data_IF_340770399064
#
_entry.id   IF_340770399064
#
_cell.length_a   1.000
_cell.length_b   1.000
_cell.length_c   1.000
_cell.angle_alpha   90.00
_cell.angle_beta   90.00
_cell.angle_gamma   90.00
#
_symmetry.space_group_name_H-M   'P 1'
#
loop_
_entity.id
_entity.type
_entity.pdbx_description
1 polymer ?
#
# COMPACT_ATOMS: atom_id res chain seq x y z
N UNK A 1 -27.80 -37.71 -52.44
CA UNK A 1 -27.29 -36.84 -51.77
C UNK A 1 -28.73 -36.38 -51.25
N UNK A 2 -28.44 -35.52 -50.08
CA UNK A 2 -27.58 -34.89 -49.18
C UNK A 2 -27.83 -35.88 -48.18
N UNK A 3 -26.37 -35.95 -47.04
CA UNK A 3 -26.77 -36.34 -45.82
C UNK A 3 -26.93 -35.09 -44.56
N UNK A 4 -27.66 -35.03 -43.48
CA UNK A 4 -27.94 -34.18 -42.51
C UNK A 4 -26.93 -33.83 -42.07
N UNK A 5 -26.48 -32.49 -41.91
CA UNK A 5 -25.42 -31.49 -41.52
C UNK A 5 -25.70 -31.61 -39.85
N UNK A 6 -24.85 -32.11 -38.92
CA UNK A 6 -24.90 -31.83 -37.70
C UNK A 6 -24.27 -29.98 -37.49
N UNK A 7 -24.89 -29.18 -37.19
CA UNK A 7 -24.52 -28.22 -36.67
C UNK A 7 -23.89 -28.21 -35.49
N UNK A 8 -22.61 -28.28 -34.85
CA UNK A 8 -22.03 -28.32 -33.90
C UNK A 8 -22.05 -26.94 -33.28
N UNK A 9 -22.99 -26.39 -32.49
CA UNK A 9 -23.00 -24.82 -32.08
C UNK A 9 -21.56 -25.49 -31.28
N UNK A 10 -20.88 -24.11 -31.45
CA UNK A 10 -19.81 -23.80 -30.82
C UNK A 10 -20.76 -22.86 -29.76
N UNK A 11 -20.75 -23.42 -28.38
CA UNK A 11 -20.45 -22.82 -27.11
C UNK A 11 -19.47 -21.71 -26.54
N UNK A 12 -19.24 -20.55 -27.41
CA UNK A 12 -18.28 -19.63 -27.07
C UNK A 12 -18.82 -19.13 -25.42
N UNK A 13 -18.10 -19.83 -24.95
CA UNK A 13 -18.00 -19.39 -23.55
C UNK A 13 -17.46 -17.61 -23.54
N UNK A 14 -17.99 -17.21 -23.28
CA UNK A 14 -17.73 -15.43 -22.59
C UNK A 14 -16.47 -15.52 -22.21
N UNK A 15 -15.55 -15.31 -22.26
CA UNK A 15 -14.66 -15.02 -21.31
C UNK A 15 -14.41 -13.71 -20.66
N UNK A 16 -15.14 -13.42 -19.68
CA UNK A 16 -15.46 -11.85 -19.80
C UNK A 16 -14.07 -11.07 -18.91
N UNK A 17 -13.87 -10.57 -19.77
CA UNK A 17 -12.48 -9.65 -19.42
C UNK A 17 -12.34 -9.36 -18.17
N UNK A 18 -11.92 -9.80 -17.35
CA UNK A 18 -11.38 -9.24 -15.84
C UNK A 18 -10.82 -8.03 -15.84
N UNK A 19 -11.57 -6.80 -15.09
CA UNK A 19 -10.97 -5.27 -15.13
C UNK A 19 -10.22 -5.80 -14.10
N UNK A 20 -9.25 -4.98 -14.07
CA UNK A 20 -7.92 -4.76 -13.09
C UNK A 20 -8.10 -3.32 -12.14
N UNK A 21 -8.29 -2.96 -11.56
CA UNK A 21 -7.58 -1.50 -10.45
C UNK A 21 -6.24 -1.78 -9.75
N UNK A 22 -5.57 -0.96 -10.30
CA UNK A 22 -4.28 -0.81 -9.67
C UNK A 22 -3.99 0.48 -8.85
N UNK A 23 -4.02 -0.25 -7.88
CA UNK A 23 -3.78 1.18 -6.16
C UNK A 23 -2.22 0.91 -5.90
N UNK A 24 -1.74 1.92 -6.70
CA UNK A 24 -0.37 2.56 -6.45
C UNK A 24 0.06 3.26 -5.45
N UNK A 25 1.03 2.69 -4.84
CA UNK A 25 1.60 3.74 -3.10
C UNK A 25 2.58 3.57 -2.62
N UNK A 26 2.78 3.70 -1.81
CA UNK A 26 3.84 3.50 -0.81
C UNK A 26 3.34 3.93 0.90
N UNK A 27 3.84 2.90 1.52
CA UNK A 27 3.63 3.21 2.61
C UNK A 27 3.62 3.79 3.75
N UNK A 28 5.12 4.74 3.40
CA UNK A 28 5.90 6.05 3.76
C UNK A 28 5.27 7.40 2.88
N UNK A 29 4.36 7.07 2.32
CA UNK A 29 3.67 8.42 1.44
C UNK A 29 2.39 9.29 2.55
N UNK A 30 2.29 10.25 3.13
CA UNK A 30 1.31 10.79 4.38
C UNK A 30 0.12 10.75 3.66
N UNK A 31 0.17 11.31 2.46
CA UNK A 31 -0.80 11.13 1.18
C UNK A 31 -1.93 10.01 1.19
N UNK A 32 -0.96 8.87 0.64
CA UNK A 32 -1.78 7.47 1.16
C UNK A 32 -2.37 7.33 2.23
N UNK A 33 -1.82 7.00 3.43
CA UNK A 33 -2.25 7.80 5.16
C UNK A 33 -3.64 8.07 5.39
N UNK A 34 -3.58 9.23 4.68
CA UNK A 34 -4.72 9.95 4.71
C UNK A 34 -5.64 9.38 4.13
N UNK A 35 -5.32 8.81 3.19
CA UNK A 35 -6.55 8.48 2.13
C UNK A 35 -7.08 6.84 2.05
N UNK A 36 -6.07 6.09 3.41
CA UNK A 36 -6.82 5.13 3.42
C UNK A 36 -8.88 4.57 3.91
N UNK A 37 -9.44 5.95 5.16
CA UNK A 37 -10.47 5.63 4.87
C UNK A 37 -11.38 5.65 3.76
N UNK A 38 -10.76 6.75 2.75
CA UNK A 38 -11.60 6.72 1.25
C UNK A 38 -11.60 5.74 0.68
N UNK A 39 -9.71 4.88 1.03
CA UNK A 39 -9.69 3.76 0.07
C UNK A 39 -10.67 2.52 -0.01
N UNK A 40 -10.51 2.46 1.73
CA UNK A 40 -11.27 1.42 2.34
C UNK A 40 -13.08 1.93 1.95
N UNK A 41 -13.53 2.42 1.97
CA UNK A 41 -15.00 2.80 0.68
C UNK A 41 -14.59 2.33 -0.31
N UNK A 42 -13.84 2.87 -0.77
CA UNK A 42 -13.72 2.24 -2.52
C UNK A 42 -13.83 1.09 -2.59
N UNK A 43 -12.94 0.05 -1.50
CA UNK A 43 -12.65 -0.86 -2.15
C UNK A 43 -14.26 -1.73 -1.57
N UNK A 44 -15.07 -1.12 -0.33
CA UNK A 44 -16.08 -2.04 -0.08
C UNK A 44 -17.32 -1.72 -1.05
N UNK A 45 -17.32 -0.21 -2.22
CA UNK A 45 -18.41 -0.31 -2.85
C UNK A 45 -18.11 -0.80 -4.45
N UNK A 46 -16.73 -1.47 -4.87
CA UNK A 46 -16.12 -1.71 -5.88
C UNK A 46 -17.26 -3.46 -6.41
N UNK A 47 -17.36 -3.04 -7.46
CA UNK A 47 -17.77 -4.50 -8.21
C UNK A 47 -16.82 -5.69 -8.34
N UNK A 48 -17.26 -6.92 -7.57
CA UNK A 48 -16.98 -8.07 -7.78
C UNK A 48 -15.59 -8.61 -8.63
N UNK A 49 -16.19 -8.54 -10.03
CA UNK A 49 -15.21 -8.55 -11.38
C UNK A 49 -14.00 -7.84 -11.16
N UNK A 50 -13.85 -6.68 -10.36
CA UNK A 50 -13.08 -6.00 -10.88
C UNK A 50 -11.92 -6.33 -9.76
N UNK A 51 -10.29 -7.21 -10.18
CA UNK A 51 -9.42 -7.06 -9.25
C UNK A 51 -8.79 -5.89 -8.68
N UNK A 52 -8.39 -5.90 -7.50
CA UNK A 52 -8.22 -5.08 -7.43
C UNK A 52 -6.10 -5.51 -7.02
N UNK A 53 -5.55 -4.85 -7.75
CA UNK A 53 -3.86 -5.07 -7.70
C UNK A 53 -3.15 -4.01 -6.66
N UNK A 54 -2.40 -4.14 -5.96
CA UNK A 54 -1.79 -3.42 -5.20
C UNK A 54 -0.30 -3.02 -5.53
N UNK A 55 0.05 -2.22 -5.91
CA UNK A 55 1.50 -1.85 -6.55
C UNK A 55 2.25 -1.22 -5.90
N UNK A 56 3.85 -1.26 -5.21
CA UNK A 56 4.60 -0.17 -4.40
C UNK A 56 5.27 0.82 -5.44
N UNK A 57 5.01 1.91 -5.05
CA UNK A 57 5.56 2.81 -6.07
C UNK A 57 6.95 3.48 -5.69
N UNK A 58 7.31 3.01 -4.27
CA UNK A 58 8.92 3.55 -4.15
C UNK A 58 9.51 4.72 -4.35
N UNK A 59 8.96 5.80 -3.07
CA UNK A 59 9.18 6.94 -3.16
C UNK A 59 10.07 7.99 -2.93
N UNK A 60 11.12 6.75 -2.23
CA UNK A 60 12.69 6.59 -2.27
C UNK A 60 13.39 6.09 -1.95
N UNK A 61 14.75 5.90 -2.86
CA UNK A 61 15.43 5.11 -2.95
C UNK A 61 16.25 4.26 -1.99
N UNK A 62 17.04 3.33 -1.63
CA UNK A 62 17.58 3.44 -0.23
C UNK A 62 18.85 4.37 0.17
N UNK A 63 18.69 4.44 0.89
CA UNK A 63 20.13 5.22 1.42
C UNK A 63 20.21 5.24 3.23
N UNK A 64 20.86 5.52 3.46
CA UNK A 64 21.66 5.54 5.48
C UNK A 64 21.64 7.04 5.52
N UNK A 65 21.60 7.57 4.81
CA UNK A 65 21.75 9.40 5.48
C UNK A 65 20.72 9.78 6.20
N UNK A 66 21.50 10.34 7.44
CA UNK A 66 20.21 11.08 8.02
C UNK A 66 19.35 11.87 7.39
N UNK A 67 18.12 12.09 6.88
CA UNK A 67 17.03 12.99 6.33
C UNK A 67 17.51 14.23 6.57
N UNK A 68 18.16 15.69 5.94
CA UNK A 68 18.55 17.20 6.13
C UNK A 68 17.22 17.51 6.61
N UNK A 69 17.41 18.95 7.79
CA UNK A 69 16.52 19.27 8.47
C UNK A 69 15.60 20.28 7.68
N UNK A 70 16.03 20.87 6.49
CA UNK A 70 14.91 21.18 5.77
C UNK A 70 14.20 20.32 5.42
N UNK A 71 14.30 19.11 4.65
CA UNK A 71 13.09 17.36 4.67
C UNK A 71 12.58 17.06 5.56
N UNK A 72 13.42 17.57 6.68
CA UNK A 72 11.84 16.65 7.75
C UNK A 72 11.14 17.96 7.97
N UNK A 73 11.01 19.23 8.33
CA UNK A 73 10.73 20.43 8.33
C UNK A 73 9.49 20.51 6.58
N UNK A 74 9.90 20.00 5.63
CA UNK A 74 9.10 20.19 4.71
C UNK A 74 7.87 18.79 4.65
N UNK A 75 8.78 17.86 5.23
CA UNK A 75 7.59 16.46 5.25
C UNK A 75 6.61 16.48 6.49
N UNK A 76 7.14 17.13 7.36
CA UNK A 76 6.05 17.53 8.82
C UNK A 76 4.90 18.50 8.56
N UNK A 77 5.72 19.80 7.46
CA UNK A 77 4.48 20.61 6.95
C UNK A 77 3.40 19.91 5.83
N UNK A 78 4.14 18.73 5.38
CA UNK A 78 2.38 18.09 4.60
C UNK A 78 1.94 17.46 5.71
N UNK A 79 2.35 16.69 6.71
CA UNK A 79 1.20 16.29 7.52
C UNK A 79 0.37 17.27 8.19
N UNK A 80 0.83 18.66 8.38
CA UNK A 80 -0.32 19.58 8.88
C UNK A 80 -1.21 20.19 8.10
N UNK A 81 -1.01 20.25 6.64
CA UNK A 81 -1.49 20.06 5.61
C UNK A 81 -2.61 19.51 5.29
N UNK A 82 -2.50 18.14 5.63
CA UNK A 82 -3.30 16.79 5.45
C UNK A 82 -3.98 17.13 6.54
N UNK A 83 -3.67 17.32 7.79
CA UNK A 83 -4.79 17.32 8.82
C UNK A 83 -5.77 18.72 8.68
N UNK A 84 -5.69 19.74 8.25
CA UNK A 84 -6.10 20.77 7.92
C UNK A 84 -7.32 20.36 6.38
N UNK A 85 -7.00 19.47 5.34
CA UNK A 85 -7.53 19.15 4.55
C UNK A 85 -8.06 18.06 4.44
N UNK A 86 -7.64 17.16 5.59
CA UNK A 86 -8.40 15.87 5.44
C UNK A 86 -8.59 15.49 6.66
N UNK A 87 -9.89 16.14 7.22
CA UNK A 87 -10.47 16.40 8.89
C UNK A 87 -10.35 14.77 9.63
N UNK A 88 -9.90 14.47 10.97
CA UNK A 88 -9.56 12.84 11.14
C UNK A 88 -8.13 12.20 11.01
N UNK A 89 -7.59 12.67 9.84
CA UNK A 89 -6.43 12.01 10.04
C UNK A 89 -5.66 12.51 11.09
N UNK A 90 -5.12 11.59 12.17
CA UNK A 90 -4.24 10.97 12.96
C UNK A 90 -2.52 11.47 12.43
N UNK A 91 -2.21 11.92 13.08
CA UNK A 91 -0.01 12.18 13.11
C UNK A 91 0.37 12.20 14.63
N UNK A 92 1.33 11.44 15.14
CA UNK A 92 2.42 11.55 16.07
C UNK A 92 3.25 12.53 15.93
N UNK A 93 3.58 13.77 15.82
CA UNK A 93 4.64 14.55 16.03
C UNK A 93 6.04 13.82 16.50
N UNK A 94 5.78 13.06 17.64
CA UNK A 94 7.46 12.73 18.32
C UNK A 94 7.81 11.90 17.42
N UNK A 95 7.28 11.28 16.42
CA UNK A 95 8.37 10.54 15.23
C UNK A 95 9.88 11.83 14.91
N UNK A 96 9.49 13.15 14.92
CA UNK A 96 10.20 13.61 14.27
C UNK A 96 11.56 14.45 15.76
N UNK A 97 11.06 13.85 16.63
CA UNK A 97 12.23 14.18 17.84
C UNK A 97 12.81 13.04 18.53
N UNK A 98 11.65 11.86 18.10
CA UNK A 98 12.16 10.96 18.98
C UNK A 98 12.69 9.70 18.14
N UNK A 99 13.08 9.87 16.40
CA UNK A 99 13.39 8.82 15.32
C UNK A 99 14.62 9.48 15.04
N UNK A 100 15.81 9.02 13.99
CA UNK A 100 16.42 9.83 13.13
C UNK A 100 15.93 9.46 11.76
N UNK A 101 15.43 9.90 11.09
CA UNK A 101 14.56 9.72 9.78
C UNK A 101 15.57 9.37 8.46
N UNK A 102 15.23 9.23 7.43
CA UNK A 102 15.67 9.24 6.38
C UNK A 102 14.90 8.86 5.36
N UNK A 103 15.39 9.69 4.45
CA UNK A 103 14.66 9.67 2.85
C UNK A 103 14.97 8.37 2.26
N UNK A 104 14.10 7.15 2.76
CA UNK A 104 14.63 5.82 2.26
C UNK A 104 13.57 5.27 2.20
N UNK A 105 12.18 4.95 1.51
CA UNK A 105 10.91 4.25 1.82
C UNK A 105 10.61 2.99 0.99
N UNK A 106 11.92 2.38 0.32
CA UNK A 106 12.17 1.06 -0.96
C UNK A 106 12.58 0.02 0.63
N UNK A 107 12.96 0.17 1.69
CA UNK A 107 12.74 -1.04 2.50
C UNK A 107 11.02 -0.86 3.31
N UNK A 108 10.62 -0.19 4.21
CA UNK A 108 9.23 -0.16 4.01
C UNK A 108 8.27 -0.94 2.41
N UNK A 109 9.06 -0.62 1.12
CA UNK A 109 8.19 -0.97 0.55
C UNK A 109 8.52 -2.64 0.17
N UNK A 110 9.66 -3.19 0.35
CA UNK A 110 10.09 -4.34 0.52
C UNK A 110 9.99 -5.02 1.27
N UNK A 111 9.48 -4.75 2.91
CA UNK A 111 8.92 -5.56 4.09
C UNK A 111 7.33 -5.83 3.80
N UNK A 112 6.71 -4.87 2.88
CA UNK A 112 5.44 -5.05 2.17
C UNK A 112 5.07 -6.90 1.07
N UNK A 113 6.24 -6.18 0.50
CA UNK A 113 6.80 -7.92 -0.68
C UNK A 113 7.02 -8.74 0.25
N UNK A 114 7.55 -8.62 0.94
CA UNK A 114 8.47 -9.74 2.25
C UNK A 114 7.26 -10.16 3.32
N UNK A 115 6.44 -9.78 3.41
CA UNK A 115 5.37 -10.19 4.24
C UNK A 115 4.25 -10.91 3.17
N UNK A 116 3.77 -10.18 2.06
CA UNK A 116 2.95 -10.88 0.62
C UNK A 116 4.14 -12.39 0.19
N UNK A 117 5.53 -12.75 0.27
CA UNK A 117 5.78 -13.72 -0.12
C UNK A 117 5.92 -14.82 0.88
N UNK A 118 5.63 -14.69 2.20
CA UNK A 118 5.56 -15.45 3.43
C UNK A 118 4.26 -16.43 3.36
N UNK A 119 3.15 -16.18 2.28
CA UNK A 119 1.70 -16.41 2.20
C UNK A 119 2.07 -18.22 1.34
N UNK A 120 1.03 -18.77 1.93
CA UNK A 120 0.63 -20.17 1.42
C UNK A 120 0.46 -20.30 0.40
N UNK A 121 -0.43 -19.72 -0.17
CA UNK A 121 -1.70 -18.98 -0.95
C UNK A 121 -1.94 -17.57 -1.77
N UNK A 122 -2.57 -17.28 -2.82
CA UNK A 122 -2.72 -15.93 -3.35
C UNK A 122 -4.11 -14.90 -2.36
N UNK A 123 -5.01 -15.88 -1.56
CA UNK A 123 -5.39 -14.78 -0.84
C UNK A 123 -5.01 -14.66 0.75
N UNK A 124 -4.24 -15.38 1.36
CA UNK A 124 -3.25 -15.20 2.42
C UNK A 124 -1.95 -14.31 1.84
N UNK A 125 -1.77 -14.09 0.72
CA UNK A 125 -0.81 -13.12 0.36
C UNK A 125 -1.52 -11.35 0.19
N UNK A 126 -2.88 -11.44 -0.05
CA UNK A 126 -3.32 -10.20 -0.29
C UNK A 126 -3.66 -9.75 1.69
N UNK A 127 -3.79 -11.22 2.13
CA UNK A 127 -3.95 -10.45 3.87
C UNK A 127 -2.41 -9.69 4.41
N UNK A 128 -1.23 -10.84 3.88
CA UNK A 128 -0.41 -10.49 4.88
C UNK A 128 0.11 -9.21 4.28
N UNK A 129 -0.41 -8.71 3.08
CA UNK A 129 0.03 -7.52 1.94
C UNK A 129 -0.62 -6.48 2.85
N UNK A 130 -1.90 -6.56 3.09
CA UNK A 130 -2.82 -5.15 3.31
C UNK A 130 -2.12 -4.87 5.28
N UNK A 131 -1.86 -6.21 6.36
CA UNK A 131 -1.64 -6.07 6.98
C UNK A 131 0.04 -5.93 7.34
N UNK A 132 0.66 -5.93 6.91
CA UNK A 132 1.76 -5.35 6.70
C UNK A 132 1.92 -3.75 6.69
N UNK A 133 1.30 -3.39 5.48
CA UNK A 133 0.80 -1.93 5.11
C UNK A 133 -0.06 -1.24 6.30
N UNK A 134 -0.61 -1.73 7.07
CA UNK A 134 -1.34 -1.13 7.94
C UNK A 134 -0.16 -0.78 9.11
N UNK A 135 0.28 -1.95 9.77
CA UNK A 135 1.55 -1.78 10.58
C UNK A 135 2.53 -1.26 10.12
N UNK A 136 2.80 -0.84 9.28
CA UNK A 136 3.99 -0.12 8.84
C UNK A 136 3.43 1.72 9.19
N UNK A 137 1.95 1.84 8.44
CA UNK A 137 1.41 3.15 8.48
C UNK A 137 1.23 3.80 10.28
N UNK A 138 0.78 2.79 10.47
CA UNK A 138 0.83 2.81 12.31
C UNK A 138 1.58 2.88 13.20
N UNK A 139 2.81 2.37 12.64
CA UNK A 139 4.07 2.37 13.11
C UNK A 139 4.36 3.72 12.98
N UNK A 140 4.76 4.35 11.74
CA UNK A 140 5.00 5.55 11.37
C UNK A 140 4.48 6.87 11.99
N UNK A 141 2.93 6.95 11.55
CA UNK A 141 2.25 7.77 11.87
C UNK A 141 1.55 7.83 13.08
N UNK A 142 1.17 6.48 13.72
CA UNK A 142 0.41 6.76 15.31
C UNK A 142 1.86 6.67 16.53
N UNK A 143 2.91 5.75 16.20
CA UNK A 143 3.22 4.79 16.91
C UNK A 143 5.26 5.91 17.02
N UNK A 144 5.16 6.34 16.73
CA UNK A 144 6.52 7.27 16.10
C UNK A 144 7.38 5.99 15.75
N UNK A 145 7.86 5.29 15.60
CA UNK A 145 8.55 4.37 14.99
C UNK A 145 8.88 4.40 13.65
N UNK A 146 10.40 4.21 13.32
CA UNK A 146 10.64 4.53 12.01
C UNK A 146 10.82 3.16 10.89
N UNK A 147 10.28 3.40 9.59
CA UNK A 147 10.19 2.59 8.96
C UNK A 147 11.29 2.50 8.05
N UNK A 148 12.02 3.12 7.95
CA UNK A 148 13.24 2.87 7.19
C UNK A 148 14.39 1.85 8.08
N UNK A 149 14.11 1.55 9.33
CA UNK A 149 15.44 0.87 9.70
C UNK A 149 14.43 -0.86 9.80
N UNK A 150 15.04 -1.65 9.59
CA UNK A 150 14.89 -2.81 9.32
C UNK A 150 14.25 -3.83 11.09
N UNK A 151 15.20 -3.39 11.99
CA UNK A 151 14.84 -3.54 12.95
C UNK A 151 12.97 -3.88 13.51
N UNK A 152 12.69 -2.08 13.27
CA UNK A 152 11.39 -1.37 13.16
C UNK A 152 10.43 -2.39 12.30
N UNK A 153 10.74 -2.61 10.99
CA UNK A 153 10.24 -3.32 9.72
C UNK A 153 10.02 -5.12 10.22
N UNK A 154 11.12 -5.43 10.78
CA UNK A 154 10.57 -6.97 11.18
C UNK A 154 9.89 -7.21 12.89
N UNK A 155 9.83 -5.86 13.46
CA UNK A 155 8.68 -6.09 14.39
C UNK A 155 7.87 -5.51 14.08
N UNK A 156 7.03 -5.55 12.55
CA UNK A 156 5.89 -5.56 12.56
C UNK A 156 5.21 -6.54 11.62
N UNK A 157 6.26 -7.67 11.67
CA UNK A 157 5.72 -9.09 11.14
C UNK A 157 5.54 -10.28 12.05
#
# INVERSE_FOLDING_TARGET
MEKPVRQLGQQLTQQSSKSILYYVHDPMCSWCWAFVPTWEQIQRELPNDIEVVYLLGGLAPDSDLPMPEQMKLTIAGYWQTIQDRVPGTQFNYDFWTKCQPRRSTYPSCRAVLAAKAQAKDSGEAKILEKAMIKAIQEGYYLNARNPSDFDTLAGFA
#
